data_IF_987773028362
#
_entry.id   IF_987773028362
#
_cell.length_a   1.000
_cell.length_b   1.000
_cell.length_c   1.000
_cell.angle_alpha   90.00
_cell.angle_beta   90.00
_cell.angle_gamma   90.00
#
_symmetry.space_group_name_H-M   'P 1'
#
loop_
_entity.id
_entity.type
_entity.pdbx_description
1 polymer ?
#
# COMPACT_ATOMS: atom_id res chain seq x y z
N UNK A 1 -22.89 3.83 -10.16
CA UNK A 1 -21.79 2.43 -10.47
C UNK A 1 -22.54 1.27 -10.75
N UNK A 2 -22.12 0.17 -11.58
CA UNK A 2 -22.23 -1.09 -12.31
C UNK A 2 -22.83 -1.21 -10.65
N UNK A 3 -22.52 -1.93 -9.48
CA UNK A 3 -22.89 -2.72 -8.14
C UNK A 3 -24.04 -2.06 -7.49
N UNK A 4 -24.41 -0.67 -7.92
CA UNK A 4 -25.87 -0.01 -7.97
C UNK A 4 -27.09 -0.02 -8.65
N UNK A 5 -26.52 -0.54 -9.81
CA UNK A 5 -27.92 -1.80 -10.60
C UNK A 5 -27.78 -2.68 -10.27
N UNK A 6 -26.81 -3.62 -9.62
CA UNK A 6 -27.64 -5.00 -9.14
C UNK A 6 -28.02 -4.93 -7.50
N UNK A 7 -27.72 -4.06 -6.66
CA UNK A 7 -27.67 -4.19 -5.19
C UNK A 7 -28.07 -3.29 -5.16
N UNK A 8 -29.56 -3.08 -3.83
CA UNK A 8 -29.84 -2.04 -3.21
C UNK A 8 -29.40 -1.64 -1.74
N UNK A 9 -29.17 -2.81 -1.42
CA UNK A 9 -28.70 -2.52 0.22
C UNK A 9 -27.23 -2.03 -0.32
N UNK A 10 -27.25 -0.38 0.88
CA UNK A 10 -26.10 0.36 0.85
C UNK A 10 -24.88 -0.41 1.55
N UNK A 11 -24.76 -1.10 2.48
CA UNK A 11 -23.98 -1.71 3.23
C UNK A 11 -23.41 -2.88 2.40
N UNK A 12 -23.85 -3.41 1.62
CA UNK A 12 -23.85 -4.95 0.62
C UNK A 12 -23.27 -4.33 -0.67
N UNK A 13 -23.57 -2.57 -1.19
CA UNK A 13 -22.71 -1.87 -2.01
C UNK A 13 -21.23 -1.40 -1.82
N UNK A 14 -20.97 -1.27 -0.50
CA UNK A 14 -19.89 -0.75 -0.36
C UNK A 14 -18.86 -1.97 -0.18
N UNK A 15 -19.74 -3.25 0.45
CA UNK A 15 -18.87 -4.52 0.51
C UNK A 15 -18.15 -4.85 -0.45
N UNK A 16 -19.28 -4.86 -2.33
CA UNK A 16 -18.83 -4.86 -3.44
C UNK A 16 -17.88 -3.74 -4.00
N UNK A 17 -17.88 -2.52 -3.71
CA UNK A 17 -17.21 -1.75 -4.12
C UNK A 17 -15.75 -1.54 -3.75
N UNK A 18 -15.43 -1.38 -2.02
CA UNK A 18 -14.55 -1.74 -1.66
C UNK A 18 -13.09 -1.95 -2.19
N UNK A 19 -12.68 -2.96 -2.75
CA UNK A 19 -11.84 -3.99 -3.37
C UNK A 19 -11.22 -2.93 -4.37
N UNK A 20 -11.30 -2.06 -4.92
CA UNK A 20 -10.51 -0.54 -5.76
C UNK A 20 -9.98 0.20 -4.92
N UNK A 21 -10.27 -0.21 -3.53
CA UNK A 21 -9.10 0.86 -2.67
C UNK A 21 -8.02 -0.42 -2.91
N UNK A 22 -8.10 -1.20 -2.54
CA UNK A 22 -7.01 -2.18 -2.25
C UNK A 22 -5.88 -2.03 -3.16
N UNK A 23 -6.49 -1.37 -4.42
CA UNK A 23 -5.35 -1.39 -5.72
C UNK A 23 -5.01 -0.23 -5.50
N UNK A 24 -5.19 0.89 -4.75
CA UNK A 24 -5.01 2.57 -4.90
C UNK A 24 -6.09 3.12 -5.57
N UNK A 25 -7.41 2.56 -6.05
CA UNK A 25 -8.87 3.04 -6.40
C UNK A 25 -9.37 4.00 -5.43
N UNK A 26 -10.74 4.89 -6.46
CA UNK A 26 -11.69 5.24 -5.38
C UNK A 26 -12.69 4.67 -5.90
N UNK A 27 -13.55 3.73 -5.07
CA UNK A 27 -14.58 3.29 -5.64
C UNK A 27 -15.46 3.77 -5.99
N UNK A 28 -15.93 5.30 -6.22
CA UNK A 28 -16.44 6.23 -7.19
C UNK A 28 -16.12 6.35 -8.16
N UNK A 29 -14.88 6.62 -9.03
CA UNK A 29 -14.14 6.70 -9.93
C UNK A 29 -13.13 5.56 -10.55
N UNK A 30 -13.35 4.65 -10.02
CA UNK A 30 -11.80 3.48 -10.75
C UNK A 30 -13.39 2.69 -11.63
N UNK A 31 -12.84 1.94 -12.75
CA UNK A 31 -13.03 0.99 -13.57
C UNK A 31 -14.12 0.04 -12.76
N UNK A 32 -15.28 -0.01 -13.23
CA UNK A 32 -16.01 -1.56 -12.95
C UNK A 32 -15.34 -2.67 -13.10
N UNK A 33 -13.81 -2.97 -14.06
CA UNK A 33 -13.38 -4.00 -14.10
C UNK A 33 -12.70 -4.85 -13.00
N UNK A 34 -12.35 -3.93 -11.95
CA UNK A 34 -11.99 -4.19 -10.62
C UNK A 34 -12.91 -5.28 -9.47
N UNK A 35 -14.16 -5.17 -10.22
CA UNK A 35 -15.12 -6.33 -9.55
C UNK A 35 -14.70 -7.76 -9.98
N UNK A 36 -13.64 -8.03 -11.00
CA UNK A 36 -13.27 -9.20 -11.01
C UNK A 36 -12.07 -9.75 -10.02
N UNK A 37 -12.15 -8.99 -9.05
CA UNK A 37 -11.72 -9.49 -8.18
C UNK A 37 -12.07 -10.28 -6.96
N UNK A 38 -13.48 -10.03 -6.88
CA UNK A 38 -13.96 -10.75 -6.08
C UNK A 38 -14.82 -11.99 -6.92
N UNK A 39 -14.58 -12.40 -8.86
CA UNK A 39 -14.72 -13.57 -9.10
C UNK A 39 -13.45 -14.16 -8.89
N UNK A 40 -12.30 -13.86 -8.80
CA UNK A 40 -10.94 -14.40 -8.52
C UNK A 40 -11.08 -14.63 -7.06
N UNK A 41 -11.30 -14.27 -6.10
CA UNK A 41 -11.78 -14.88 -5.09
C UNK A 41 -12.21 -15.89 -4.95
N UNK A 42 -13.35 -15.72 -5.40
CA UNK A 42 -14.20 -16.88 -5.74
C UNK A 42 -14.31 -18.18 -6.31
N UNK A 43 -13.06 -18.45 -7.10
CA UNK A 43 -13.12 -19.18 -8.01
C UNK A 43 -11.42 -19.87 -7.45
N UNK A 44 -11.09 -18.98 -7.59
CA UNK A 44 -9.59 -19.46 -6.85
C UNK A 44 -9.12 -19.24 -5.22
N UNK A 45 -9.90 -18.65 -4.40
CA UNK A 45 -10.34 -18.47 -2.74
C UNK A 45 -8.65 -17.65 -2.87
N UNK A 46 -8.63 -17.72 -1.45
CA UNK A 46 -7.64 -16.76 -0.99
C UNK A 46 -6.67 -17.36 -0.28
N UNK A 47 -5.06 -16.87 -0.50
CA UNK A 47 -4.16 -18.04 -0.08
C UNK A 47 -2.89 -17.35 0.92
N UNK A 48 -2.64 -17.59 1.75
CA UNK A 48 -1.57 -16.90 2.37
C UNK A 48 -0.46 -18.17 2.81
N UNK A 49 1.08 -17.65 2.41
CA UNK A 49 1.75 -18.17 2.40
C UNK A 49 2.26 -18.45 4.05
N UNK A 50 2.68 -19.60 4.12
CA UNK A 50 2.98 -20.35 5.49
C UNK A 50 4.31 -19.89 6.06
N UNK A 51 4.95 -18.82 7.02
CA UNK A 51 5.30 -17.85 7.17
C UNK A 51 5.27 -16.44 6.70
N UNK A 52 4.21 -16.25 6.70
CA UNK A 52 3.86 -15.12 6.01
C UNK A 52 4.73 -14.18 4.42
N UNK A 53 4.22 -13.08 4.01
CA UNK A 53 4.48 -12.38 2.94
C UNK A 53 6.50 -12.64 2.88
N UNK A 54 6.85 -12.78 4.21
CA UNK A 54 8.41 -12.99 4.22
C UNK A 54 8.55 -13.95 3.49
N UNK A 55 8.36 -14.67 3.78
CA UNK A 55 8.55 -16.40 3.48
C UNK A 55 8.19 -16.52 1.73
N UNK A 56 7.05 -15.88 1.62
CA UNK A 56 7.16 -16.02 0.38
C UNK A 56 8.44 -14.90 -1.10
N UNK A 57 8.48 -14.05 -0.04
CA UNK A 57 9.69 -13.12 -0.41
C UNK A 57 11.08 -13.70 -1.10
N UNK A 58 11.51 -14.60 0.12
CA UNK A 58 12.65 -15.15 0.46
C UNK A 58 12.80 -16.36 -0.19
N UNK A 59 11.45 -16.95 -0.75
CA UNK A 59 11.22 -18.16 -1.69
C UNK A 59 11.51 -18.10 -3.01
N UNK A 60 11.47 -16.52 -3.29
CA UNK A 60 11.56 -15.69 -4.68
C UNK A 60 12.98 -15.71 -5.07
N UNK A 61 13.32 -15.18 -3.68
CA UNK A 61 14.98 -14.67 -3.69
C UNK A 61 15.59 -16.32 -3.81
N UNK A 62 15.65 -17.26 -3.09
CA UNK A 62 16.11 -18.66 -3.11
C UNK A 62 15.93 -18.90 -5.16
N UNK A 63 14.83 -18.69 -5.35
CA UNK A 63 14.54 -18.91 -6.76
C UNK A 63 15.54 -18.27 -7.88
N UNK A 64 15.83 -17.00 -7.40
CA UNK A 64 16.48 -15.96 -8.03
C UNK A 64 18.03 -16.51 -8.40
N UNK A 65 18.50 -16.97 -7.09
CA UNK A 65 20.00 -17.34 -6.73
C UNK A 65 20.22 -18.61 -7.53
N UNK A 66 18.91 -19.71 -7.24
CA UNK A 66 19.24 -20.72 -8.05
C UNK A 66 19.63 -20.82 -9.66
N UNK A 67 18.82 -19.45 -9.83
CA UNK A 67 19.32 -19.53 -11.94
C UNK A 67 19.95 -18.51 -12.14
N UNK A 68 21.22 -18.22 -10.95
CA UNK A 68 22.50 -17.59 -11.24
C UNK A 68 22.07 -15.94 -10.91
N UNK A 69 21.07 -15.84 -10.12
CA UNK A 69 21.07 -14.03 -9.91
C UNK A 69 21.91 -13.67 -9.07
N UNK A 70 21.92 -12.37 -8.52
CA UNK A 70 22.90 -12.39 -7.32
C UNK A 70 22.22 -10.77 -6.90
N UNK A 71 21.92 -11.26 -5.71
CA UNK A 71 21.00 -10.27 -4.50
C UNK A 71 22.11 -9.25 -4.10
N UNK A 72 21.97 -8.16 -4.54
CA UNK A 72 22.70 -6.77 -3.67
C UNK A 72 21.95 -5.91 -2.81
N UNK A 73 21.79 -6.23 -1.45
CA UNK A 73 21.53 -5.27 -0.53
C UNK A 73 22.10 -4.10 -0.31
N UNK A 74 21.07 -2.97 0.39
CA UNK A 74 21.59 -1.49 0.74
C UNK A 74 22.46 -1.57 -0.63
N UNK A 75 22.32 -1.20 -1.53
CA UNK A 75 22.97 -0.78 -2.39
C UNK A 75 21.92 0.22 -4.01
N UNK A 76 21.57 1.38 -2.76
CA UNK A 76 20.73 2.15 -3.86
C UNK A 76 20.93 2.46 -5.03
N UNK A 77 20.29 2.47 -6.14
CA UNK A 77 20.61 3.25 -7.39
C UNK A 77 20.32 4.62 -7.67
N UNK A 78 21.21 5.07 -7.55
CA UNK A 78 21.41 6.91 -7.85
C UNK A 78 21.06 7.12 -8.95
N UNK A 79 21.67 6.24 -10.34
CA UNK A 79 20.98 7.15 -11.55
C UNK A 79 21.31 5.84 -12.52
N UNK A 80 20.01 5.84 -13.94
CA UNK A 80 20.42 5.25 -15.10
C UNK A 80 21.35 5.55 -15.88
N UNK A 81 22.32 5.05 -15.92
CA UNK A 81 23.01 5.66 -17.65
C UNK A 81 22.31 5.41 -19.19
N UNK A 82 22.08 6.30 -19.77
CA UNK A 82 21.44 6.39 -21.20
C UNK A 82 22.84 6.42 -22.71
N UNK A 83 22.71 5.61 -23.18
CA UNK A 83 23.82 5.94 -24.52
C UNK A 83 22.60 6.20 -25.49
N UNK A 84 22.16 7.60 -26.28
CA UNK A 84 21.38 7.74 -26.81
C UNK A 84 19.71 7.54 -26.55
N UNK A 85 19.08 6.62 -26.98
CA UNK A 85 17.72 6.49 -26.47
C UNK A 85 17.99 5.07 -25.45
N UNK A 86 18.98 4.20 -25.15
CA UNK A 86 18.99 3.36 -24.33
C UNK A 86 19.85 3.03 -22.89
N UNK A 87 19.06 2.56 -22.26
CA UNK A 87 19.65 2.22 -20.62
C UNK A 87 20.86 1.69 -20.95
N UNK A 88 21.94 1.57 -20.31
CA UNK A 88 23.34 1.04 -20.38
C UNK A 88 24.02 0.34 -18.93
N UNK A 89 23.82 1.40 -18.13
CA UNK A 89 24.63 0.62 -17.00
C UNK A 89 23.35 1.62 -15.84
N UNK A 90 23.32 0.76 -14.80
CA UNK A 90 23.14 1.81 -13.26
C UNK A 90 24.57 2.00 -12.36
N UNK A 91 24.24 3.40 -11.78
CA UNK A 91 25.21 3.69 -10.69
C UNK A 91 24.92 3.58 -9.59
N UNK A 92 25.32 3.08 -9.08
CA UNK A 92 25.02 2.39 -7.08
C UNK A 92 26.83 2.61 -6.53
N UNK A 93 26.26 3.53 -5.50
CA UNK A 93 27.81 3.61 -4.58
C UNK A 93 28.78 4.13 -5.02
N UNK A 94 28.44 5.56 -6.27
CA UNK A 94 29.33 5.51 -7.00
C UNK A 94 30.12 4.66 -8.28
N UNK A 95 29.93 3.55 -8.39
CA UNK A 95 30.41 2.66 -9.22
C UNK A 95 29.49 2.70 -10.74
N UNK A 96 29.68 2.68 -11.57
CA UNK A 96 28.97 2.41 -12.85
C UNK A 96 28.99 1.00 -13.29
N UNK A 97 27.90 0.21 -13.22
CA UNK A 97 27.62 -1.15 -13.87
C UNK A 97 26.73 -1.65 -15.52
N UNK A 98 27.51 -1.72 -15.73
CA UNK A 98 26.99 -2.09 -17.43
C UNK A 98 26.12 -3.12 -17.24
N UNK A 99 25.33 -3.11 -18.10
CA UNK A 99 23.72 -4.49 -18.22
C UNK A 99 23.05 -4.01 -19.60
N UNK A 100 22.72 -5.18 -20.17
CA UNK A 100 22.24 -5.26 -21.53
C UNK A 100 20.75 -4.69 -21.28
N UNK A 101 20.19 -4.81 -20.18
CA UNK A 101 18.49 -4.70 -19.85
C UNK A 101 18.62 -3.97 -18.57
N UNK A 102 17.85 -3.12 -17.98
CA UNK A 102 17.23 -2.66 -16.83
C UNK A 102 16.08 -2.46 -16.83
N UNK A 103 15.85 -3.27 -15.92
CA UNK A 103 14.40 -3.43 -15.51
C UNK A 103 14.05 -2.46 -14.46
N UNK A 104 13.21 -1.91 -13.59
CA UNK A 104 12.68 -0.74 -12.23
C UNK A 104 11.89 -1.48 -12.04
N UNK A 105 11.60 -1.84 -10.88
CA UNK A 105 10.25 -1.85 -9.79
C UNK A 105 9.96 -0.63 -8.97
N UNK A 106 10.78 0.28 -8.83
CA UNK A 106 10.72 1.83 -8.40
C UNK A 106 9.31 2.59 -8.49
N UNK A 107 8.98 3.02 -7.66
CA UNK A 107 8.13 4.44 -8.19
C UNK A 107 8.25 4.73 -9.48
N UNK A 108 7.29 5.06 -10.35
CA UNK A 108 7.65 5.63 -11.72
C UNK A 108 8.05 7.11 -11.81
N UNK A 109 7.57 7.58 -11.24
CA UNK A 109 7.58 9.32 -10.52
C UNK A 109 9.13 9.22 -10.38
N UNK A 110 9.59 8.36 -9.63
CA UNK A 110 11.48 8.18 -8.88
C UNK A 110 11.97 7.87 -10.06
N UNK A 111 11.50 6.65 -10.82
CA UNK A 111 12.41 6.34 -11.83
C UNK A 111 12.73 7.38 -12.72
N UNK A 112 11.45 8.09 -13.52
CA UNK A 112 11.76 8.34 -14.47
C UNK A 112 12.11 10.10 -14.15
N UNK A 113 12.18 10.69 -13.30
CA UNK A 113 12.00 12.29 -12.73
C UNK A 113 13.57 12.40 -12.29
N UNK A 114 13.52 11.35 -11.43
CA UNK A 114 15.51 10.86 -10.21
C UNK A 114 16.19 10.09 -10.95
N UNK A 115 15.76 8.72 -11.19
CA UNK A 115 17.08 8.06 -12.12
C UNK A 115 17.44 8.06 -13.45
N UNK A 116 16.40 8.71 -14.17
CA UNK A 116 16.54 8.93 -15.54
C UNK A 116 16.61 10.77 -16.15
N UNK A 117 16.82 11.79 -14.61
CA UNK A 117 16.79 12.97 -14.64
C UNK A 117 17.75 13.85 -15.90
N UNK A 118 19.45 12.50 -16.04
CA UNK A 118 20.08 13.04 -16.83
C UNK A 118 19.54 13.18 -18.24
N UNK A 119 18.46 12.48 -18.65
CA UNK A 119 18.32 12.26 -20.22
C UNK A 119 17.03 12.86 -20.24
N UNK A 120 16.54 13.81 -21.48
CA UNK A 120 15.45 14.66 -21.67
C UNK A 120 14.33 13.55 -22.30
N UNK A 121 14.36 12.49 -22.67
CA UNK A 121 13.31 11.54 -22.29
C UNK A 121 12.75 11.28 -20.70
N UNK A 122 13.85 11.10 -19.84
CA UNK A 122 13.55 11.27 -18.68
C UNK A 122 12.77 12.30 -17.83
N UNK A 123 13.66 13.39 -18.05
CA UNK A 123 12.37 14.61 -18.00
C UNK A 123 11.39 14.74 -18.06
N UNK A 124 11.03 14.60 -19.71
CA UNK A 124 9.85 15.04 -20.33
C UNK A 124 9.05 13.85 -19.43
N UNK A 125 9.10 12.45 -19.30
CA UNK A 125 7.99 11.41 -19.28
C UNK A 125 8.12 11.47 -17.46
N UNK A 126 9.34 11.99 -16.52
CA UNK A 126 8.66 12.32 -14.87
C UNK A 126 8.23 13.44 -14.80
N UNK A 127 7.94 14.47 -15.75
CA UNK A 127 6.98 15.39 -15.41
C UNK A 127 6.03 15.18 -15.82
N UNK A 128 5.67 14.60 -16.58
CA UNK A 128 4.06 14.00 -17.36
C UNK A 128 3.75 13.19 -16.23
N UNK A 129 4.28 12.08 -15.57
CA UNK A 129 3.78 11.38 -14.69
C UNK A 129 3.82 11.83 -13.33
N UNK A 130 4.11 12.70 -13.10
CA UNK A 130 4.42 13.61 -11.70
C UNK A 130 2.59 14.24 -11.89
N UNK A 131 2.32 15.01 -13.10
CA UNK A 131 1.38 15.63 -13.41
C UNK A 131 0.04 14.57 -13.40
N UNK A 132 0.35 13.37 -13.14
CA UNK A 132 -1.42 12.73 -14.02
C UNK A 132 -1.73 12.75 -11.99
N UNK A 133 -3.01 11.99 -11.94
CA UNK A 133 -3.46 11.63 -10.65
C UNK A 133 -2.54 10.47 -9.70
N UNK A 134 -2.37 10.46 -8.73
CA UNK A 134 -1.81 9.42 -7.88
C UNK A 134 -2.73 8.75 -6.71
N UNK A 135 -2.64 7.43 -6.37
CA UNK A 135 -3.46 7.12 -4.91
C UNK A 135 -3.53 7.87 -3.63
N UNK A 136 -3.96 8.10 -3.33
CA UNK A 136 -4.47 8.00 -2.17
C UNK A 136 -3.13 6.80 -1.23
N UNK A 137 -2.51 7.55 -0.17
CA UNK A 137 -1.93 6.86 1.10
C UNK A 137 -2.17 6.07 2.31
N UNK A 138 -1.45 5.82 2.58
CA UNK A 138 -2.01 4.90 3.89
C UNK A 138 -1.20 4.99 5.23
N UNK A 139 -2.40 4.98 6.31
CA UNK A 139 -1.58 5.28 7.44
C UNK A 139 -1.43 3.69 8.40
N UNK A 140 -0.28 2.83 8.73
CA UNK A 140 -0.18 1.66 9.11
C UNK A 140 0.01 1.92 10.14
N UNK A 141 -0.22 0.65 10.82
CA UNK A 141 -0.09 0.69 12.62
C UNK A 141 0.28 -0.78 12.66
N UNK A 142 1.55 -1.27 13.06
CA UNK A 142 1.67 -2.95 13.30
C UNK A 142 2.00 -2.63 14.85
N UNK A 143 1.60 -3.95 15.22
CA UNK A 143 1.26 -3.76 16.94
C UNK A 143 1.53 -5.42 16.87
N UNK A 144 1.85 -5.76 18.71
CA UNK A 144 2.11 -7.20 18.74
C UNK A 144 1.19 -6.86 20.25
N UNK A 145 0.01 -8.42 20.49
CA UNK A 145 -0.22 -8.21 21.81
C UNK A 145 0.11 -9.52 21.98
N UNK A 146 -0.01 -9.46 23.55
CA UNK A 146 -0.11 -10.49 24.53
C UNK A 146 -1.12 -11.75 24.65
N UNK A 147 -2.43 -11.58 23.71
CA UNK A 147 -3.55 -12.40 23.25
C UNK A 147 -3.90 -12.56 22.10
N UNK A 148 -3.91 -13.51 21.95
CA UNK A 148 -5.12 -13.79 20.11
C UNK A 148 -6.44 -13.72 20.56
N UNK A 149 -7.17 -12.47 19.28
CA UNK A 149 -8.05 -12.06 19.26
C UNK A 149 -9.03 -12.88 18.33
N UNK A 150 -9.50 -14.41 18.94
CA UNK A 150 -9.99 -15.21 17.96
C UNK A 150 -11.19 -15.17 17.31
N UNK A 151 -11.86 -13.97 17.82
CA UNK A 151 -13.29 -13.91 16.85
C UNK A 151 -12.94 -13.00 15.80
N UNK A 152 -12.00 -12.25 15.52
CA UNK A 152 -11.39 -11.87 14.11
C UNK A 152 -11.27 -12.95 13.14
N UNK A 153 -11.92 -12.30 11.93
CA UNK A 153 -10.88 -12.84 10.57
C UNK A 153 -9.60 -12.92 10.29
N UNK A 154 -8.79 -13.76 9.57
CA UNK A 154 -7.65 -13.65 8.95
C UNK A 154 -7.59 -12.21 8.85
N UNK A 155 -8.81 -11.28 7.91
CA UNK A 155 -8.75 -10.51 7.09
C UNK A 155 -10.53 -9.80 7.83
N UNK A 156 -10.12 -8.61 8.29
CA UNK A 156 -11.30 -8.13 8.72
C UNK A 156 -11.39 -6.20 8.36
N UNK A 157 -12.15 -6.35 7.30
CA UNK A 157 -12.58 -5.02 6.90
C UNK A 157 -13.65 -4.14 7.95
N UNK A 158 -13.49 -2.77 8.63
CA UNK A 158 -14.40 -2.15 9.13
C UNK A 158 -15.06 -0.95 8.50
N UNK A 159 -16.26 -1.40 7.87
CA UNK A 159 -16.76 0.27 7.21
C UNK A 159 -17.44 1.36 8.68
N UNK A 160 -16.93 2.65 7.76
CA UNK A 160 -17.03 4.00 8.63
C UNK A 160 -18.52 4.06 8.23
N UNK A 161 -19.45 4.70 9.02
CA UNK A 161 -20.69 5.23 8.73
C UNK A 161 -20.77 6.05 7.59
N UNK A 162 -19.98 7.14 7.11
CA UNK A 162 -20.14 7.99 6.45
C UNK A 162 -19.01 7.84 5.40
N UNK A 163 -19.66 6.52 4.71
CA UNK A 163 -18.40 5.92 3.88
C UNK A 163 -18.04 6.89 1.92
N UNK A 164 -19.27 7.39 1.56
CA UNK A 164 -19.00 8.33 0.81
C UNK A 164 -18.35 9.27 1.42
N UNK A 165 -18.60 10.32 1.79
CA UNK A 165 -18.16 11.31 2.42
C UNK A 165 -16.20 11.38 2.92
N UNK A 166 -16.61 9.97 3.83
CA UNK A 166 -14.80 9.79 4.03
C UNK A 166 -14.09 9.09 3.08
N UNK A 167 -14.74 8.52 1.70
CA UNK A 167 -14.03 8.22 0.39
C UNK A 167 -13.29 9.46 -0.20
N UNK A 168 -14.60 10.68 -0.66
CA UNK A 168 -13.93 11.95 -0.64
C UNK A 168 -13.01 12.34 -0.10
N UNK A 169 -13.11 12.81 1.25
CA UNK A 169 -11.81 13.25 1.97
C UNK A 169 -10.76 12.80 2.13
N UNK A 170 -10.01 11.23 1.69
CA UNK A 170 -9.36 10.49 1.65
C UNK A 170 -8.68 10.97 0.23
N UNK A 171 -9.17 11.46 -0.70
CA UNK A 171 -9.07 11.30 -2.32
C UNK A 171 -8.65 13.09 -2.74
N UNK A 172 -9.59 13.53 -1.82
CA UNK A 172 -9.67 15.15 -1.89
C UNK A 172 -9.61 16.19 -0.98
N UNK A 173 -9.45 15.68 0.17
CA UNK A 173 -9.83 16.35 1.55
C UNK A 173 -8.34 17.33 1.92
N UNK A 174 -9.02 18.65 2.47
CA UNK A 174 -6.96 18.98 2.72
C UNK A 174 -6.96 18.51 4.41
N UNK A 175 -7.98 17.62 5.07
CA UNK A 175 -7.63 17.36 6.53
C UNK A 175 -8.05 15.94 6.50
N UNK A 176 -7.21 15.28 7.82
CA UNK A 176 -7.32 13.72 8.54
C UNK A 176 -9.13 13.99 8.53
N UNK A 177 -9.37 12.85 8.07
CA UNK A 177 -10.93 12.29 8.52
C UNK A 177 -10.48 12.14 10.08
N UNK A 178 -12.12 12.03 10.43
CA UNK A 178 -12.75 11.87 11.81
C UNK A 178 -13.21 10.51 12.35
N UNK A 179 -13.44 9.58 11.45
CA UNK A 179 -13.86 8.39 10.93
C UNK A 179 -13.12 7.57 10.07
N UNK A 180 -13.36 5.94 10.44
CA UNK A 180 -12.30 5.18 9.50
C UNK A 180 -13.16 4.41 8.43
N UNK A 181 -12.75 3.97 7.70
CA UNK A 181 -12.87 3.03 7.34
C UNK A 181 -11.09 1.94 7.27
N UNK A 182 -11.15 0.95 8.16
CA UNK A 182 -9.73 0.38 8.75
C UNK A 182 -10.03 -1.33 7.38
N UNK A 183 -8.80 -1.67 7.25
CA UNK A 183 -8.44 -3.24 7.24
C UNK A 183 -7.70 -3.51 8.47
N UNK A 184 -8.11 -4.31 8.92
CA UNK A 184 -7.22 -5.24 10.08
C UNK A 184 -7.28 -6.75 9.57
N UNK A 185 -5.54 -7.01 9.58
CA UNK A 185 -4.97 -8.33 9.16
C UNK A 185 -4.40 -8.44 10.37
N UNK A 186 -4.83 -10.21 10.73
CA UNK A 186 -4.47 -10.81 12.22
C UNK A 186 -3.90 -12.22 11.62
N UNK A 187 -2.97 -12.26 11.09
CA UNK A 187 -2.02 -13.56 10.97
C UNK A 187 -2.07 -14.59 11.33
N UNK A 188 -2.03 -14.30 13.01
CA UNK A 188 -1.57 -15.79 14.09
C UNK A 188 -2.47 -16.78 13.88
N UNK A 189 -3.89 -15.96 13.58
CA UNK A 189 -4.88 -16.71 13.65
C UNK A 189 -4.91 -18.08 12.27
N UNK A 190 -4.40 -17.60 11.48
CA UNK A 190 -4.17 -18.43 10.30
C UNK A 190 -2.57 -19.11 10.21
N UNK A 191 -1.19 -18.33 10.82
CA UNK A 191 -0.23 -19.13 11.18
C UNK A 191 0.52 -18.68 12.61
N UNK A 192 0.41 -19.20 14.11
CA UNK A 192 0.66 -18.97 15.53
C UNK A 192 2.38 -18.62 15.06
N UNK A 193 2.80 -19.13 14.08
CA UNK A 193 4.36 -19.25 14.09
C UNK A 193 5.25 -17.73 13.61
N UNK A 194 3.66 -16.87 13.11
CA UNK A 194 4.20 -15.52 13.13
C UNK A 194 3.82 -14.61 14.34
N UNK A 195 3.97 -15.16 15.72
CA UNK A 195 3.98 -14.47 16.92
C UNK A 195 5.01 -15.13 18.06
N UNK A 196 5.67 -14.77 18.94
CA UNK A 196 6.26 -15.92 20.12
C UNK A 196 4.80 -16.53 20.96
N UNK A 197 4.87 -17.65 21.33
CA UNK A 197 3.71 -18.22 21.94
C UNK A 197 3.30 -17.31 22.83
N UNK A 198 2.09 -17.29 22.68
CA UNK A 198 0.53 -16.74 23.78
C UNK A 198 0.80 -15.45 23.14
N UNK A 199 1.51 -14.78 22.30
CA UNK A 199 1.08 -13.49 21.41
C UNK A 199 0.58 -13.89 20.44
N UNK A 200 0.22 -12.40 19.34
CA UNK A 200 -0.42 -12.29 18.47
C UNK A 200 0.20 -11.15 17.67
N UNK A 201 0.64 -11.04 16.32
CA UNK A 201 0.61 -10.14 15.36
C UNK A 201 -0.16 -9.65 14.85
N UNK A 202 -0.04 -8.44 14.66
CA UNK A 202 -1.35 -7.79 13.79
C UNK A 202 -0.90 -6.64 13.08
N UNK A 203 -1.80 -6.13 11.94
CA UNK A 203 -1.12 -4.40 11.41
C UNK A 203 -2.71 -4.38 10.92
N UNK A 204 -3.08 -3.03 10.90
CA UNK A 204 -4.36 -2.20 10.71
C UNK A 204 -3.73 -1.24 9.77
N UNK A 205 -4.63 -0.97 9.00
CA UNK A 205 -4.18 0.42 7.66
C UNK A 205 -5.82 0.94 7.45
N UNK A 206 -5.37 2.47 7.74
CA UNK A 206 -6.47 3.52 7.17
C UNK A 206 -5.64 4.37 6.42
N UNK A 207 -7.05 4.16 4.80
CA UNK A 207 -6.64 4.96 3.62
C UNK A 207 -6.76 6.43 4.21
N UNK A 208 -5.48 7.61 3.85
CA UNK A 208 -5.55 9.26 4.09
C UNK A 208 -4.64 9.24 2.86
N UNK A 209 -5.08 10.68 2.77
CA UNK A 209 -4.76 11.66 2.05
C UNK A 209 -3.22 11.60 1.61
N UNK A 210 -2.65 11.47 0.61
CA UNK A 210 -1.28 11.66 -0.49
C UNK A 210 -0.51 12.92 -0.05
N UNK A 211 0.16 13.47 0.03
CA UNK A 211 0.54 14.55 0.76
C UNK A 211 1.07 15.55 -0.44
N UNK A 212 0.38 15.83 -1.74
CA UNK A 212 -0.21 16.76 -2.35
C UNK A 212 -1.49 17.04 -2.38
N UNK A 213 -2.30 16.11 -1.36
CA UNK A 213 -3.54 16.48 -0.84
C UNK A 213 -3.99 16.72 -0.20
N UNK A 214 -3.38 17.00 1.25
CA UNK A 214 -3.45 17.71 2.42
C UNK A 214 -2.13 17.54 3.13
N UNK A 215 -2.13 19.08 3.90
CA UNK A 215 -0.91 19.67 4.38
C UNK A 215 -1.20 18.74 5.91
N UNK A 216 -0.86 17.79 6.15
CA UNK A 216 -0.68 17.36 7.72
C UNK A 216 0.94 16.89 8.33
N UNK A 217 1.00 17.56 9.46
CA UNK A 217 2.52 17.14 9.73
C UNK A 217 2.34 15.53 10.59
N UNK A 218 2.83 14.66 10.06
CA UNK A 218 3.17 13.39 10.13
C UNK A 218 3.56 13.26 11.47
N UNK A 219 4.27 14.01 11.59
CA UNK A 219 5.48 14.04 13.24
C UNK A 219 4.50 14.07 14.36
N UNK A 220 3.74 15.17 14.38
CA UNK A 220 2.50 15.41 15.44
C UNK A 220 0.99 14.70 15.43
N UNK A 221 0.91 14.44 13.81
CA UNK A 221 -0.48 13.87 14.16
C UNK A 221 -0.81 12.13 14.10
N UNK A 222 0.93 11.66 13.70
CA UNK A 222 0.80 10.26 13.66
C UNK A 222 0.58 9.60 14.42
N UNK A 223 1.23 9.80 15.79
CA UNK A 223 1.08 9.56 17.51
C UNK A 223 -0.25 9.70 17.37
N UNK A 224 -0.78 10.72 17.40
CA UNK A 224 -2.03 10.93 17.67
C UNK A 224 -2.92 10.27 17.33
N UNK A 225 -3.07 10.44 15.68
CA UNK A 225 -3.89 9.25 14.93
C UNK A 225 -4.03 7.79 15.05
N UNK A 226 -2.54 7.29 15.56
CA UNK A 226 -2.46 5.75 15.77
C UNK A 226 -3.36 5.61 17.03
N UNK A 227 -3.17 6.44 18.00
CA UNK A 227 -3.75 6.69 19.09
C UNK A 227 -5.47 6.26 19.55
N UNK A 228 -5.70 7.06 18.62
CA UNK A 228 -7.21 7.14 17.59
C UNK A 228 -7.87 5.72 17.45
N UNK A 229 -7.07 5.62 16.16
CA UNK A 229 -7.43 4.06 15.82
C UNK A 229 -7.25 2.68 16.80
N UNK A 230 -6.20 2.74 18.12
CA UNK A 230 -6.87 1.71 18.73
C UNK A 230 -7.32 1.98 19.55
N UNK A 231 -7.85 3.12 20.10
CA UNK A 231 -9.05 2.97 20.90
C UNK A 231 -10.63 2.58 20.37
N UNK A 232 -10.31 3.48 19.23
CA UNK A 232 -11.64 2.76 18.40
C UNK A 232 -11.81 1.46 18.08
N UNK A 233 -10.22 0.41 17.71
CA UNK A 233 -10.33 -1.09 17.53
C UNK A 233 -10.83 -1.95 19.33
N UNK A 234 -9.86 -1.03 20.31
CA UNK A 234 -10.12 -1.48 21.22
C UNK A 234 -11.86 -1.36 21.60
N UNK A 235 -12.29 -0.90 21.06
CA UNK A 235 -14.16 -0.22 22.00
C UNK A 235 -15.05 -1.22 21.34
N UNK A 236 -14.54 -1.50 19.50
CA UNK A 236 -15.34 -1.67 18.67
C UNK A 236 -14.97 -3.25 18.44
N UNK A 237 -13.71 -3.69 18.35
CA UNK A 237 -13.15 -5.18 17.82
C UNK A 237 -12.46 -5.92 19.13
N UNK A 238 -11.77 -5.24 19.33
CA UNK A 238 -10.51 -6.02 20.11
C UNK A 238 -10.74 -5.85 21.87
N UNK A 239 -11.58 -5.84 22.80
CA UNK A 239 -11.41 -5.36 23.88
C UNK A 239 -10.44 -5.92 24.80
N UNK A 240 -9.83 -4.36 25.74
CA UNK A 240 -8.72 -5.21 26.16
C UNK A 240 -7.26 -4.54 25.73
N UNK A 241 -7.87 -4.10 24.27
CA UNK A 241 -6.40 -4.49 23.32
C UNK A 241 -5.12 -3.52 23.94
N UNK A 242 -5.33 -2.18 24.94
CA UNK A 242 -4.42 -1.29 25.17
C UNK A 242 -3.56 -2.46 26.72
N UNK A 243 -4.32 -2.95 27.06
CA UNK A 243 -3.65 -3.55 28.45
C UNK A 243 -3.23 -4.82 28.16
N UNK A 244 -3.24 -5.15 26.38
CA UNK A 244 -2.52 -6.36 26.42
C UNK A 244 -1.33 -5.84 25.08
N UNK A 245 -1.20 -5.09 24.85
CA UNK A 245 -0.23 -3.79 23.61
C UNK A 245 1.40 -4.69 23.99
N UNK A 246 2.10 -5.07 23.42
CA UNK A 246 3.30 -5.53 23.55
C UNK A 246 4.41 -4.67 23.09
N UNK A 247 4.27 -4.46 21.89
CA UNK A 247 4.73 -3.43 21.17
C UNK A 247 3.69 -2.93 19.67
N UNK A 248 4.44 -1.77 19.26
CA UNK A 248 3.57 -0.95 18.32
C UNK A 248 4.51 -0.10 17.54
N UNK A 249 4.53 -0.03 16.51
CA UNK A 249 4.89 1.16 15.54
C UNK A 249 4.13 1.63 14.23
N UNK A 250 3.64 2.82 13.95
CA UNK A 250 3.29 2.98 12.70
C UNK A 250 4.27 3.81 11.60
N UNK A 251 3.29 3.54 9.94
CA UNK A 251 4.23 4.36 9.20
C UNK A 251 3.04 5.34 8.23
N UNK A 252 3.41 6.48 7.71
CA UNK A 252 2.86 7.17 7.67
C UNK A 252 3.33 7.55 6.49
N UNK A 253 2.37 8.63 5.49
CA UNK A 253 2.90 8.97 4.29
C UNK A 253 4.45 9.22 4.03
N UNK A 254 4.95 9.92 4.81
CA UNK A 254 6.41 10.46 4.81
C UNK A 254 7.35 8.62 4.42
N UNK A 255 7.03 8.06 5.60
CA UNK A 255 7.32 6.74 5.57
C UNK A 255 7.83 6.34 3.87
N UNK A 256 6.38 6.29 2.98
CA UNK A 256 6.07 5.85 1.94
C UNK A 256 6.97 6.59 1.06
N UNK A 257 7.03 8.02 1.28
CA UNK A 257 8.11 8.98 0.61
C UNK A 257 9.54 9.10 0.44
N UNK A 258 9.82 8.80 2.14
CA UNK A 258 11.20 8.63 2.10
C UNK A 258 12.03 7.36 2.31
N UNK A 259 11.34 6.15 2.72
CA UNK A 259 11.79 4.80 2.68
C UNK A 259 11.28 4.49 1.70
N UNK A 260 10.44 4.54 0.57
CA UNK A 260 10.06 4.10 -0.19
C UNK A 260 10.27 4.71 -1.24
N UNK A 261 10.42 5.85 -1.78
CA UNK A 261 10.47 6.94 -2.93
C UNK A 261 9.14 7.02 -3.68
N UNK A 262 8.35 6.72 -2.99
CA UNK A 262 6.75 6.80 -3.65
C UNK A 262 6.72 8.48 -3.48
N UNK A 263 6.34 8.49 -4.91
CA UNK A 263 5.89 9.82 -5.14
C UNK A 263 4.87 10.68 -4.31
N UNK A 264 4.88 11.88 -3.70
CA UNK A 264 3.58 12.18 -2.71
C UNK A 264 3.53 11.35 -1.63
N UNK A 265 4.48 10.54 -1.49
CA UNK A 265 4.04 9.16 -0.77
C UNK A 265 2.59 8.76 -0.45
N UNK A 266 2.05 8.26 -1.77
CA UNK A 266 1.02 7.68 -2.58
C UNK A 266 1.51 6.23 -2.38
N UNK A 267 0.32 5.15 -1.94
CA UNK A 267 0.72 4.12 -1.16
C UNK A 267 0.61 2.94 -2.65
N UNK A 268 -0.02 3.36 -3.80
CA UNK A 268 -0.14 2.46 -4.77
C UNK A 268 0.24 2.93 -6.26
N UNK A 269 1.34 4.22 -6.36
CA UNK A 269 1.57 5.28 -7.27
C UNK A 269 0.49 5.72 -7.92
N UNK A 270 0.41 5.78 -9.66
CA UNK A 270 -0.59 6.38 -10.24
C UNK A 270 -2.14 5.73 -9.53
N UNK A 271 -2.77 6.58 -9.81
CA UNK A 271 -4.48 5.92 -9.29
C UNK A 271 -5.43 5.30 -10.64
N UNK A 272 -5.61 3.99 -10.26
CA UNK A 272 -6.23 3.15 -11.42
C UNK A 272 -7.14 3.52 -11.95
N UNK A 273 -7.49 5.34 -12.19
CA UNK A 273 -8.70 4.71 -13.46
C UNK A 273 -8.54 4.42 -14.99
N UNK A 274 -9.62 4.87 -15.64
CA UNK A 274 -9.29 4.21 -16.77
C UNK A 274 -8.36 4.62 -17.53
N UNK A 275 -7.72 6.11 -17.81
CA UNK A 275 -7.12 6.98 -18.60
C UNK A 275 -5.71 6.51 -18.45
N UNK A 276 -5.00 5.91 -17.01
CA UNK A 276 -4.01 5.58 -16.56
C UNK A 276 -3.99 4.20 -16.27
N UNK A 277 -4.52 3.46 -16.76
CA UNK A 277 -4.22 1.97 -16.22
C UNK A 277 -4.45 1.34 -18.01
N UNK A 278 -3.87 -0.19 -17.62
CA UNK A 278 -3.00 -0.98 -18.93
C UNK A 278 -2.35 0.10 -20.47
N UNK A 279 -3.71 -0.14 -21.54
CA UNK A 279 -3.21 0.37 -22.63
C UNK A 279 -2.84 1.92 -22.53
N UNK A 280 -3.52 2.75 -21.49
CA UNK A 280 -3.59 3.93 -21.26
C UNK A 280 -2.19 4.55 -20.14
N UNK A 281 -1.68 3.60 -19.75
CA UNK A 281 0.05 4.13 -18.99
C UNK A 281 0.81 4.86 -20.00
#
# INVERSE_FOLDING_TARGET
>A
SMVSSFIKDEHLRQVFSFHSLLVGGNPFSTSSIYALIHALEREGGVWFAKGGTGALVQGMVRLFEDLGGTLRLSSPVERIEMEGERARAIVSQGETLPFDVIASNGDVVHTYGKLLSGHPRGQSQGKKLAAKRHSMSLFVIYFGLNKLHDQLAHHTVCFGQRYRPLIDEIFKGPKLATDFSLYLHSPSITDPTLAPEGCASYYVLAPVPHLGSADIDWNVEGPRYRDTILDYLEQHYMPGLRSQLVTVRHFTPFGFRDELNAHLGSAFSLEPILTQSAWFR
#
